data_IF_644590356105
#
_entry.id   IF_644590356105
#
_cell.length_a   1.000
_cell.length_b   1.000
_cell.length_c   1.000
_cell.angle_alpha   90.00
_cell.angle_beta   90.00
_cell.angle_gamma   90.00
#
_symmetry.space_group_name_H-M   'P 1'
#
loop_
_entity.id
_entity.type
_entity.pdbx_description
1 polymer ?
#
# COMPACT_ATOMS: atom_id res chain seq x y z
N UNK A 1 -21.10 19.40 6.32
CA UNK A 1 -20.60 18.56 4.42
C UNK A 1 -21.50 19.42 3.19
N UNK A 2 -20.79 19.09 2.07
CA UNK A 2 -21.07 19.82 0.67
C UNK A 2 -22.40 19.40 0.41
N UNK A 3 -23.11 20.46 -0.05
CA UNK A 3 -24.41 19.97 -1.10
C UNK A 3 -24.31 19.74 -2.06
N UNK A 4 -24.93 18.61 -2.96
CA UNK A 4 -24.55 18.81 -3.85
C UNK A 4 -26.25 18.68 -4.93
N UNK A 5 -26.01 19.74 -5.84
CA UNK A 5 -26.91 20.13 -6.88
C UNK A 5 -27.48 19.18 -7.96
N UNK A 6 -26.44 18.45 -8.21
CA UNK A 6 -26.34 17.51 -9.95
C UNK A 6 -26.19 16.28 -9.24
N UNK A 7 -25.87 15.02 -9.40
CA UNK A 7 -25.13 13.85 -10.28
C UNK A 7 -23.70 14.23 -10.24
N UNK A 8 -23.73 15.02 -11.23
CA UNK A 8 -22.40 15.23 -11.61
C UNK A 8 -20.93 15.98 -10.54
N UNK A 9 -22.18 16.92 -9.51
CA UNK A 9 -21.33 17.12 -8.44
C UNK A 9 -20.91 16.52 -7.59
N UNK A 10 -21.78 15.38 -6.91
CA UNK A 10 -21.97 14.62 -6.51
C UNK A 10 -20.74 13.40 -6.61
N UNK A 11 -20.69 13.20 -8.46
CA UNK A 11 -19.37 12.45 -8.66
C UNK A 11 -17.84 13.00 -8.14
N UNK A 12 -18.41 14.35 -8.50
CA UNK A 12 -16.82 15.07 -8.32
C UNK A 12 -16.34 15.30 -7.02
N UNK A 13 -17.18 14.76 -5.84
CA UNK A 13 -16.69 14.91 -4.56
C UNK A 13 -17.17 13.28 -3.61
N UNK A 14 -17.16 12.30 -4.88
CA UNK A 14 -17.78 10.86 -4.63
C UNK A 14 -17.16 10.71 -3.33
N UNK A 15 -17.60 9.99 -2.37
CA UNK A 15 -16.80 9.09 -1.13
C UNK A 15 -17.74 7.45 -0.62
N UNK A 16 -17.28 7.08 -1.40
CA UNK A 16 -18.25 5.51 -1.05
C UNK A 16 -18.51 5.22 0.69
N UNK A 17 -17.69 5.21 1.79
CA UNK A 17 -17.71 5.28 2.94
C UNK A 17 -18.51 6.08 3.59
N UNK A 18 -19.06 7.15 2.43
CA UNK A 18 -20.15 8.15 2.35
C UNK A 18 -21.71 8.01 2.55
N UNK A 19 -21.13 7.08 1.28
CA UNK A 19 -22.63 6.87 -0.11
C UNK A 19 -23.38 5.91 0.47
N UNK A 20 -22.48 4.46 1.26
CA UNK A 20 -23.41 3.65 1.59
C UNK A 20 -24.33 3.58 2.98
N UNK A 21 -23.93 4.57 3.76
CA UNK A 21 -24.62 4.94 5.02
C UNK A 21 -26.03 5.57 4.27
N UNK A 22 -25.76 6.49 3.31
CA UNK A 22 -26.93 6.88 2.44
C UNK A 22 -27.82 6.01 2.22
N UNK A 23 -27.15 4.85 1.49
CA UNK A 23 -28.18 3.79 0.51
C UNK A 23 -29.08 3.23 1.59
N UNK A 24 -28.34 3.01 2.47
CA UNK A 24 -28.87 2.57 3.38
C UNK A 24 -30.26 2.27 4.68
N UNK A 25 -30.13 3.89 5.07
CA UNK A 25 -31.58 4.63 5.37
C UNK A 25 -31.85 5.17 4.31
N UNK A 26 -32.05 4.98 3.32
CA UNK A 26 -32.77 5.48 1.40
C UNK A 26 -32.76 6.81 1.78
N UNK A 27 -31.66 8.12 2.39
CA UNK A 27 -31.66 9.01 1.63
C UNK A 27 -30.63 9.68 0.62
N UNK A 28 -29.66 8.76 0.35
CA UNK A 28 -29.54 8.94 -1.29
C UNK A 28 -30.68 8.80 -2.42
N UNK A 29 -31.51 7.48 -2.11
CA UNK A 29 -32.48 7.31 -3.06
C UNK A 29 -33.78 8.14 -3.44
N UNK A 30 -34.12 9.03 -2.21
CA UNK A 30 -34.96 9.72 -2.23
C UNK A 30 -34.58 10.86 -3.18
N UNK A 31 -33.19 11.16 -2.47
CA UNK A 31 -32.37 12.60 -3.47
C UNK A 31 -32.04 12.31 -4.63
N UNK A 32 -31.59 11.00 -5.20
CA UNK A 32 -31.61 10.92 -6.61
C UNK A 32 -33.00 10.96 -7.86
N UNK A 33 -34.54 10.42 -7.02
CA UNK A 33 -35.15 10.57 -7.85
C UNK A 33 -35.88 12.09 -7.51
N UNK A 34 -35.49 12.69 -6.30
CA UNK A 34 -36.11 14.24 -6.61
C UNK A 34 -35.35 14.91 -7.57
N UNK A 35 -33.94 14.29 -8.12
CA UNK A 35 -33.18 15.27 -8.88
C UNK A 35 -33.58 14.49 -10.34
N UNK A 36 -34.29 14.03 -10.61
CA UNK A 36 -34.60 12.81 -11.82
C UNK A 36 -34.09 11.78 -12.27
N UNK A 37 -32.83 11.17 -11.94
CA UNK A 37 -31.99 10.49 -11.27
C UNK A 37 -32.47 8.64 -10.85
N UNK A 38 -33.67 8.89 -11.56
CA UNK A 38 -34.26 7.58 -11.21
C UNK A 38 -33.83 6.22 -11.33
N UNK A 39 -33.12 5.89 -12.61
CA UNK A 39 -32.91 4.83 -13.19
C UNK A 39 -31.59 4.67 -12.53
N UNK A 40 -30.44 5.35 -11.98
CA UNK A 40 -29.43 4.82 -10.70
C UNK A 40 -30.10 4.35 -9.61
N UNK A 41 -31.32 5.29 -9.26
CA UNK A 41 -31.91 4.42 -7.92
C UNK A 41 -32.60 3.03 -8.00
N UNK A 42 -33.03 3.12 -9.47
CA UNK A 42 -33.93 1.69 -9.32
C UNK A 42 -32.21 0.38 -8.81
N UNK A 43 -31.25 0.63 -10.59
CA UNK A 43 -30.07 0.11 -10.27
C UNK A 43 -29.12 -0.30 -8.88
N UNK A 44 -29.99 0.52 -8.06
CA UNK A 44 -29.51 0.25 -6.27
C UNK A 44 -30.11 -0.50 -5.55
N UNK A 45 -31.29 -0.07 -5.55
CA UNK A 45 -32.62 -0.75 -5.29
C UNK A 45 -32.27 -2.41 -5.66
N UNK A 46 -32.12 -2.25 -7.11
CA UNK A 46 -31.96 -3.97 -7.31
C UNK A 46 -31.62 -5.05 -7.27
N UNK A 47 -30.32 -4.38 -6.37
CA UNK A 47 -29.39 -5.32 -5.57
C UNK A 47 -29.83 -5.88 -4.42
N UNK A 48 -29.88 -7.06 -4.10
CA UNK A 48 -30.67 -8.08 -2.45
C UNK A 48 -28.94 -6.83 -1.31
N UNK A 49 -28.02 -7.16 -2.10
CA UNK A 49 -27.33 -6.72 -1.03
C UNK A 49 -26.33 -6.31 -1.85
N UNK A 50 -26.08 -4.58 -1.63
CA UNK A 50 -24.86 -3.52 -2.31
C UNK A 50 -23.57 -3.64 -1.42
N UNK A 51 -22.43 -3.86 -2.41
CA UNK A 51 -21.16 -3.66 -2.01
C UNK A 51 -20.84 -2.55 -2.50
N UNK A 52 -19.39 -1.67 -1.90
CA UNK A 52 -19.11 -0.44 -2.30
C UNK A 52 -18.41 -0.51 -3.86
N UNK A 53 -17.95 -1.48 -4.01
CA UNK A 53 -17.49 -1.96 -5.72
C UNK A 53 -18.91 -1.61 -6.21
N UNK A 54 -20.06 -2.43 -6.18
CA UNK A 54 -21.35 -2.15 -6.80
C UNK A 54 -21.45 -0.91 -6.96
N UNK A 55 -21.55 -0.07 -6.34
CA UNK A 55 -21.66 1.20 -5.59
C UNK A 55 -20.80 2.29 -6.53
N UNK A 56 -19.76 1.93 -6.40
CA UNK A 56 -18.82 2.16 -7.58
C UNK A 56 -19.22 2.44 -8.86
N UNK A 57 -19.57 0.98 -9.45
CA UNK A 57 -19.37 0.31 -10.83
C UNK A 57 -20.56 1.07 -11.33
N UNK A 58 -21.91 1.29 -10.41
CA UNK A 58 -23.17 2.47 -10.86
C UNK A 58 -22.99 3.55 -11.44
N UNK A 59 -22.42 4.44 -10.10
CA UNK A 59 -21.92 5.93 -10.63
C UNK A 59 -20.77 6.05 -11.62
N UNK A 60 -19.86 4.94 -11.84
CA UNK A 60 -18.32 5.06 -12.75
C UNK A 60 -18.97 3.88 -13.14
N UNK A 61 -19.50 3.57 -14.57
CA UNK A 61 -19.93 2.41 -15.39
C UNK A 61 -18.56 2.13 -16.13
N UNK A 62 -17.41 2.63 -16.37
CA UNK A 62 -15.80 2.40 -16.89
C UNK A 62 -15.33 1.82 -15.96
N UNK A 63 -15.64 1.22 -14.85
CA UNK A 63 -15.17 0.63 -13.35
C UNK A 63 -15.51 -1.15 -13.95
N UNK A 64 -16.97 -1.39 -14.94
CA UNK A 64 -17.24 -2.45 -15.45
C UNK A 64 -16.41 -3.13 -15.94
N UNK A 65 -15.38 -2.44 -16.74
CA UNK A 65 -14.57 -3.04 -17.72
C UNK A 65 -13.59 -4.12 -17.25
N UNK A 66 -12.87 -3.73 -15.37
CA UNK A 66 -12.04 -4.32 -14.55
C UNK A 66 -11.98 -5.54 -14.48
N UNK A 67 -11.10 -5.93 -14.57
CA UNK A 67 -10.57 -7.56 -14.55
C UNK A 67 -10.65 -8.21 -13.37
N UNK A 68 -10.14 -7.42 -12.20
CA UNK A 68 -10.22 -7.83 -11.08
C UNK A 68 -10.13 -6.31 -9.98
N UNK A 69 -10.72 -6.66 -9.11
CA UNK A 69 -10.96 -5.37 -8.02
C UNK A 69 -9.46 -4.46 -7.80
N UNK A 70 -8.71 -5.26 -7.81
CA UNK A 70 -7.31 -4.37 -7.63
C UNK A 70 -7.13 -3.55 -8.89
N UNK A 71 -7.21 -4.00 -10.26
CA UNK A 71 -7.64 -3.14 -11.06
C UNK A 71 -8.22 -2.23 -11.32
N UNK A 72 -9.58 -2.41 -10.57
CA UNK A 72 -10.57 -1.50 -10.24
C UNK A 72 -10.08 -0.38 -9.70
N UNK A 73 -9.32 -0.79 -8.53
CA UNK A 73 -8.89 0.54 -7.59
C UNK A 73 -7.91 1.36 -8.09
N UNK A 74 -7.07 0.58 -8.78
CA UNK A 74 -5.74 0.77 -9.58
C UNK A 74 -6.75 2.09 -10.95
N UNK A 75 -7.58 1.87 -11.51
CA UNK A 75 -8.53 2.70 -12.07
C UNK A 75 -8.87 3.84 -11.90
N UNK A 76 -9.18 3.85 -10.63
CA UNK A 76 -9.99 4.62 -9.31
C UNK A 76 -8.92 5.53 -9.41
N UNK A 77 -7.63 5.55 -9.21
CA UNK A 77 -6.97 6.58 -8.41
C UNK A 77 -6.48 6.98 -10.10
N UNK A 78 -6.10 6.48 -10.68
CA UNK A 78 -6.25 7.28 -12.07
C UNK A 78 -7.30 8.32 -12.72
N UNK A 79 -8.66 8.01 -12.53
CA UNK A 79 -10.10 8.36 -12.53
C UNK A 79 -9.85 9.64 -11.76
N UNK A 80 -8.97 10.24 -11.05
CA UNK A 80 -9.23 11.31 -9.36
C UNK A 80 -9.67 10.81 -8.28
N UNK A 81 -10.37 10.05 -8.27
CA UNK A 81 -11.00 8.78 -7.22
C UNK A 81 -10.08 8.48 -6.40
N UNK A 82 -8.76 9.48 -5.70
CA UNK A 82 -7.65 9.03 -5.20
C UNK A 82 -8.59 8.36 -3.54
N UNK A 83 -9.47 9.07 -3.09
CA UNK A 83 -9.41 8.79 -1.92
C UNK A 83 -10.25 7.33 -1.70
N UNK A 84 -11.07 6.94 -2.41
CA UNK A 84 -12.27 5.78 -2.62
C UNK A 84 -11.30 4.85 -2.85
N UNK A 85 -10.31 4.91 -3.89
CA UNK A 85 -9.12 3.85 -4.16
C UNK A 85 -8.15 3.60 -3.22
N UNK A 86 -7.54 4.68 -2.16
CA UNK A 86 -7.08 4.08 -0.64
C UNK A 86 -7.74 3.59 -0.11
N UNK A 87 -8.89 4.16 0.37
CA UNK A 87 -9.72 3.35 1.25
C UNK A 87 -10.22 1.80 0.73
N UNK A 88 -10.47 1.42 -0.12
CA UNK A 88 -10.45 0.13 -0.64
C UNK A 88 -9.54 -0.63 -0.59
N UNK A 89 -8.23 0.20 -0.94
CA UNK A 89 -7.45 -0.88 -1.01
C UNK A 89 -6.39 -1.05 0.80
N UNK A 90 -6.38 -0.06 1.24
CA UNK A 90 -6.34 -0.39 2.72
C UNK A 90 -7.15 -1.18 3.88
N UNK A 91 -8.75 -1.26 3.46
CA UNK A 91 -9.38 -1.97 3.90
C UNK A 91 -9.19 -3.60 3.52
N UNK A 92 -9.01 -3.86 2.25
CA UNK A 92 -9.15 -5.69 1.41
C UNK A 92 -7.44 -5.89 1.07
N UNK A 93 -6.34 -4.96 1.30
CA UNK A 93 -5.35 -5.21 0.65
C UNK A 93 -4.47 -4.74 1.51
N UNK A 94 -4.54 -4.11 2.41
CA UNK A 94 -3.17 -3.79 3.04
C UNK A 94 -2.88 -4.43 3.77
N UNK A 95 -2.80 -6.30 3.89
CA UNK A 95 -1.85 -7.17 4.41
C UNK A 95 -1.76 -8.28 3.36
N UNK A 96 -2.17 -7.72 1.90
CA UNK A 96 -1.78 -9.01 0.97
C UNK A 96 -0.65 -8.00 -0.09
N UNK A 97 0.48 -9.09 0.50
CA UNK A 97 1.84 -8.61 -0.29
C UNK A 97 1.97 -8.52 -1.66
N UNK A 98 1.10 -9.41 -2.25
CA UNK A 98 1.62 -9.14 -3.66
C UNK A 98 1.06 -8.06 -4.54
N UNK A 99 -0.61 -7.81 -3.56
CA UNK A 99 -1.06 -6.94 -3.82
C UNK A 99 -0.35 -5.52 -3.51
N UNK A 100 0.37 -5.16 -2.67
CA UNK A 100 1.24 -4.19 -2.13
C UNK A 100 2.25 -3.88 -3.35
N UNK A 101 2.89 -4.84 -3.56
CA UNK A 101 4.18 -4.97 -4.76
C UNK A 101 3.57 -4.27 -5.97
N UNK A 102 2.45 -4.64 -6.27
CA UNK A 102 1.49 -4.02 -8.00
C UNK A 102 1.20 -2.73 -7.79
N UNK A 103 0.85 -2.46 -6.57
CA UNK A 103 0.56 -0.85 -6.77
C UNK A 103 1.22 0.16 -5.27
N UNK A 104 2.58 -0.45 -4.83
CA UNK A 104 3.16 0.95 -4.04
C UNK A 104 3.19 1.54 -4.67
N UNK A 105 3.98 1.97 -6.55
CA UNK A 105 3.96 3.35 -7.00
C UNK A 105 3.42 3.84 -7.60
N UNK A 106 1.76 3.39 -7.42
CA UNK A 106 1.12 4.08 -8.37
C UNK A 106 -0.07 4.37 -7.68
N UNK A 107 -0.23 3.98 -6.04
CA UNK A 107 -1.15 4.36 -5.42
C UNK A 107 -0.96 5.76 -4.46
N UNK A 108 -1.21 5.94 -3.54
CA UNK A 108 -0.59 6.97 -2.24
C UNK A 108 -1.84 6.79 -0.77
N UNK A 109 -0.81 5.84 -0.66
CA UNK A 109 -1.66 5.29 0.78
C UNK A 109 -0.57 5.76 1.71
N UNK A 110 -1.14 5.42 3.24
CA UNK A 110 0.17 5.68 4.41
C UNK A 110 1.10 4.53 4.12
N UNK A 111 1.88 4.55 3.21
CA UNK A 111 2.59 3.12 3.57
C UNK A 111 3.65 2.94 4.83
N UNK A 112 3.98 3.62 5.13
CA UNK A 112 5.50 3.87 6.13
C UNK A 112 4.14 3.20 7.27
N UNK A 113 2.83 2.88 7.73
CA UNK A 113 1.82 2.97 8.47
C UNK A 113 1.97 1.77 7.95
N UNK A 114 1.32 0.72 6.66
CA UNK A 114 1.41 -0.16 5.99
C UNK A 114 2.31 -0.65 6.60
N UNK A 115 3.43 -0.71 6.01
CA UNK A 115 4.80 -1.50 6.03
C UNK A 115 5.36 -1.70 7.22
N UNK A 116 5.17 -0.91 8.06
CA UNK A 116 5.71 -0.91 9.85
C UNK A 116 5.05 -2.23 10.29
N UNK A 117 3.57 -2.09 10.00
CA UNK A 117 2.59 -3.00 10.28
C UNK A 117 3.25 -4.67 9.96
N UNK A 118 3.19 -4.68 8.63
CA UNK A 118 4.01 -5.99 7.79
C UNK A 118 5.12 -6.24 8.54
N UNK A 119 6.26 -5.45 8.98
CA UNK A 119 7.77 -5.95 9.15
C UNK A 119 7.67 -7.04 10.25
N UNK A 120 6.20 -6.72 11.22
CA UNK A 120 6.62 -7.65 12.35
C UNK A 120 6.36 -9.07 11.88
N UNK A 121 5.58 -9.52 11.02
CA UNK A 121 5.27 -10.71 10.27
C UNK A 121 5.99 -11.14 8.86
N UNK A 122 6.26 -9.85 8.04
CA UNK A 122 6.81 -10.56 6.70
C UNK A 122 8.39 -9.96 6.87
N UNK A 123 9.51 -10.68 6.22
CA UNK A 123 10.79 -10.24 6.34
C UNK A 123 11.02 -9.04 4.67
N UNK A 124 10.23 -9.15 3.98
CA UNK A 124 10.35 -8.64 3.02
C UNK A 124 10.11 -7.26 3.25
N UNK A 125 8.67 -7.14 3.53
CA UNK A 125 8.20 -5.69 4.02
C UNK A 125 8.99 -4.70 5.25
N UNK A 126 9.48 -5.18 6.00
CA UNK A 126 10.48 -5.53 6.96
C UNK A 126 11.82 -4.59 5.79
N UNK A 127 12.33 -5.24 4.92
CA UNK A 127 13.46 -4.76 4.33
C UNK A 127 12.86 -3.46 3.28
N UNK A 128 11.58 -3.81 2.60
CA UNK A 128 10.84 -2.56 1.81
C UNK A 128 11.17 -1.39 2.44
N UNK A 129 10.45 -1.58 4.43
CA UNK A 129 10.28 -0.55 5.07
C UNK A 129 11.34 0.41 5.33
N UNK A 130 12.80 -0.75 5.61
CA UNK A 130 14.26 0.17 6.11
C UNK A 130 14.94 0.65 4.42
N UNK A 131 14.24 0.15 3.03
CA UNK A 131 14.91 0.51 2.10
C UNK A 131 14.38 2.19 1.68
N UNK A 132 12.83 2.33 1.97
CA UNK A 132 12.26 3.63 2.32
C UNK A 132 12.48 4.64 3.05
N UNK A 133 12.90 4.04 4.61
CA UNK A 133 13.67 4.88 5.27
C UNK A 133 15.04 5.41 5.13
N UNK A 134 16.19 4.51 4.38
CA UNK A 134 16.94 4.73 3.68
C UNK A 134 17.20 5.71 2.26
N UNK A 135 16.08 6.02 1.75
CA UNK A 135 16.19 6.76 0.46
C UNK A 135 15.26 8.21 1.20
N UNK A 136 14.83 8.61 2.48
CA UNK A 136 14.23 9.56 2.91
C UNK A 136 12.86 9.54 2.44
N UNK A 137 12.32 8.52 2.08
CA UNK A 137 11.05 8.52 2.04
C UNK A 137 10.13 8.63 3.10
N UNK A 138 10.46 8.05 4.42
CA UNK A 138 10.18 8.21 5.50
C UNK A 138 10.86 8.76 6.28
N UNK A 139 10.38 9.48 7.56
CA UNK A 139 10.81 10.36 8.55
C UNK A 139 11.31 9.19 9.61
N UNK A 140 12.26 8.61 9.89
CA UNK A 140 13.12 7.58 10.97
C UNK A 140 14.09 8.51 11.35
N UNK A 141 13.65 9.32 12.50
CA UNK A 141 14.58 9.85 13.36
C UNK A 141 15.67 8.92 14.51
N UNK A 142 15.05 7.63 14.42
CA UNK A 142 15.72 6.46 15.16
C UNK A 142 16.39 5.58 14.78
N UNK A 143 17.48 5.71 14.86
CA UNK A 143 18.77 4.55 14.35
C UNK A 143 17.97 2.90 14.59
N UNK A 144 18.14 3.00 16.30
CA UNK A 144 17.83 1.77 17.33
C UNK A 144 16.08 1.24 16.29
N UNK A 145 15.57 2.37 16.29
CA UNK A 145 13.94 1.33 15.94
C UNK A 145 14.21 0.78 14.12
N UNK A 146 15.40 1.40 13.53
CA UNK A 146 15.45 0.88 11.96
C UNK A 146 16.31 -0.80 12.33
N UNK A 147 17.40 -0.29 13.21
CA UNK A 147 18.28 -1.34 13.47
C UNK A 147 17.23 -2.69 14.26
N UNK A 148 16.38 -2.09 14.89
CA UNK A 148 15.51 -2.67 15.89
C UNK A 148 14.29 -4.00 13.93
N UNK A 149 14.06 -3.26 13.43
CA UNK A 149 13.12 -3.77 12.07
C UNK A 149 14.02 -4.44 10.93
N UNK A 150 15.60 -4.32 10.73
CA UNK A 150 16.10 -5.16 10.49
C UNK A 150 16.25 -6.19 11.23
N UNK A 151 16.81 -6.46 12.57
CA UNK A 151 17.14 -7.39 12.74
C UNK A 151 15.66 -8.22 13.03
N UNK A 152 14.49 -7.75 13.39
CA UNK A 152 13.59 -8.73 12.64
C UNK A 152 13.20 -9.34 11.53
N UNK A 153 13.82 -8.43 10.46
CA UNK A 153 13.93 -9.31 9.06
C UNK A 153 14.75 -10.20 9.27
N UNK A 154 15.81 -10.11 9.49
CA UNK A 154 16.91 -11.31 9.62
C UNK A 154 16.27 -12.82 10.33
N UNK A 155 15.69 -12.40 11.36
CA UNK A 155 14.77 -13.23 12.43
C UNK A 155 13.83 -14.06 11.40
N UNK A 156 13.25 -13.39 10.62
CA UNK A 156 11.66 -14.10 9.94
C UNK A 156 12.47 -14.23 8.69
N UNK A 157 13.61 -14.09 8.47
CA UNK A 157 14.18 -14.67 7.06
C UNK A 157 15.04 -15.72 7.45
N UNK A 158 15.66 -15.91 8.45
CA UNK A 158 16.17 -16.90 9.03
C UNK A 158 15.80 -18.11 9.24
N UNK A 159 14.07 -17.99 9.91
CA UNK A 159 13.16 -19.47 10.15
C UNK A 159 12.49 -19.96 8.48
N UNK A 160 12.90 -18.95 7.43
CA UNK A 160 12.28 -19.20 5.68
C UNK A 160 13.84 -19.48 5.21
N UNK A 161 15.20 -19.99 5.79
CA UNK A 161 16.62 -19.25 5.53
C UNK A 161 16.80 -19.51 3.87
N UNK A 162 15.77 -20.98 3.28
CA UNK A 162 16.21 -21.28 1.63
C UNK A 162 16.11 -20.23 0.89
N UNK A 163 14.64 -19.73 0.76
CA UNK A 163 13.70 -18.66 0.11
C UNK A 163 14.52 -17.16 0.51
N UNK A 164 14.39 -16.74 1.96
CA UNK A 164 15.22 -15.49 2.13
C UNK A 164 16.36 -15.24 1.40
N UNK A 165 17.72 -16.06 1.27
CA UNK A 165 18.79 -15.68 0.59
C UNK A 165 18.39 -15.47 -1.08
N UNK A 166 17.62 -16.34 -1.33
CA UNK A 166 17.11 -16.18 -3.29
C UNK A 166 15.80 -15.10 -3.22
N UNK A 167 15.54 -14.49 -2.37
CA UNK A 167 14.48 -13.04 -2.74
C UNK A 167 15.14 -12.34 -3.14
N UNK A 168 14.13 -11.56 -4.98
CA UNK A 168 14.19 -10.80 -5.16
C UNK A 168 14.81 -9.81 -4.50
N UNK A 169 13.80 -9.23 -3.71
CA UNK A 169 13.60 -8.40 -2.49
C UNK A 169 15.18 -7.99 -2.08
N UNK A 170 16.14 -9.22 -1.40
CA UNK A 170 17.08 -9.17 -1.19
C UNK A 170 18.30 -8.96 -1.92
N UNK A 171 17.92 -9.70 -3.27
CA UNK A 171 19.24 -9.26 -4.34
C UNK A 171 19.46 -8.20 -4.49
N UNK A 172 17.93 -7.90 -4.61
CA UNK A 172 17.81 -6.06 -5.68
C UNK A 172 18.17 -5.12 -4.26
N UNK A 173 18.30 -5.26 -3.14
CA UNK A 173 18.78 -4.38 -1.71
C UNK A 173 20.50 -4.71 -1.98
N UNK A 174 20.93 -5.81 -2.11
CA UNK A 174 22.50 -6.30 -1.86
C UNK A 174 22.76 -5.36 -3.22
N UNK A 175 22.69 -5.48 -4.94
CA UNK A 175 22.73 -5.49 -5.88
C UNK A 175 22.78 -3.66 -6.03
N UNK A 176 21.87 -2.62 -5.99
CA UNK A 176 21.39 -1.66 -5.70
C UNK A 176 22.59 -0.74 -4.76
N UNK A 177 23.57 -0.75 -5.24
CA UNK A 177 24.69 -0.12 -4.72
C UNK A 177 24.71 1.36 -4.97
N UNK A 178 24.43 1.88 -6.22
CA UNK A 178 24.04 3.40 -7.01
C UNK A 178 22.91 3.93 -5.89
N UNK A 179 21.93 3.52 -5.67
CA UNK A 179 20.93 4.14 -4.12
C UNK A 179 21.67 4.15 -3.13
N UNK A 180 22.43 3.43 -2.32
CA UNK A 180 23.50 3.70 -1.35
C UNK A 180 24.33 5.23 -1.52
N UNK A 181 24.83 5.94 -2.34
CA UNK A 181 25.40 6.51 -2.83
C UNK A 181 25.62 7.98 -2.10
N UNK A 182 24.26 8.27 -2.01
CA UNK A 182 23.40 9.74 -1.41
C UNK A 182 22.95 9.18 0.15
N UNK A 183 23.48 8.01 0.65
CA UNK A 183 23.02 7.83 1.93
C UNK A 183 24.28 7.93 3.04
N UNK A 184 24.31 8.61 4.59
CA UNK A 184 25.30 8.90 5.16
C UNK A 184 25.60 7.80 5.16
N UNK A 185 26.82 7.24 4.90
CA UNK A 185 27.68 6.15 5.05
C UNK A 185 27.86 5.45 6.55
N UNK A 186 28.09 6.50 7.40
CA UNK A 186 28.74 6.50 8.47
C UNK A 186 27.79 6.45 9.60
N UNK A 187 25.99 6.51 9.31
CA UNK A 187 25.11 6.27 10.05
C UNK A 187 25.00 4.77 9.44
N UNK A 188 24.55 4.17 8.63
CA UNK A 188 24.45 3.52 7.88
C UNK A 188 25.42 2.15 7.94
N UNK A 189 26.60 2.47 8.31
CA UNK A 189 27.72 1.04 8.66
C UNK A 189 27.14 0.22 9.70
N UNK A 190 27.53 0.60 11.14
CA UNK A 190 26.77 -0.15 11.78
C UNK A 190 25.55 -0.98 11.91
N UNK A 191 24.87 -0.52 10.97
CA UNK A 191 22.85 -1.08 10.39
C UNK A 191 23.58 -2.51 9.30
N UNK A 192 24.16 -1.46 8.89
CA UNK A 192 25.06 -3.30 7.37
C UNK A 192 25.64 -3.68 8.10
N UNK A 193 26.56 -3.82 8.90
CA UNK A 193 27.46 -4.91 9.96
C UNK A 193 26.91 -5.44 10.69
N UNK A 194 25.61 -4.87 11.14
CA UNK A 194 24.68 -5.94 12.32
C UNK A 194 24.01 -6.93 11.46
N UNK A 195 23.23 -6.49 10.10
CA UNK A 195 22.69 -7.00 9.45
C UNK A 195 23.69 -8.48 8.38
N UNK A 196 24.88 -8.34 8.36
CA UNK A 196 25.66 -9.12 7.98
C UNK A 196 26.22 -10.28 8.74
N UNK A 197 26.62 -9.57 10.21
CA UNK A 197 26.81 -10.42 11.54
C UNK A 197 26.11 -11.63 11.80
N UNK A 198 24.33 -10.76 11.65
CA UNK A 198 23.48 -12.68 11.80
C UNK A 198 23.14 -12.95 10.25
N UNK A 199 23.95 -12.56 9.40
CA UNK A 199 23.53 -13.73 8.44
C UNK A 199 24.11 -14.80 8.34
N UNK A 200 25.72 -15.03 8.84
CA UNK A 200 26.63 -16.25 9.12
C UNK A 200 27.17 -15.90 7.37
N UNK A 201 27.27 -14.81 6.91
CA UNK A 201 28.47 -14.81 5.74
C UNK A 201 29.88 -15.01 6.23
N UNK A 202 30.55 -15.49 4.97
CA UNK A 202 31.98 -16.05 5.31
C UNK A 202 32.60 -15.58 5.62
N UNK A 203 33.35 -16.12 7.30
CA UNK A 203 33.91 -15.28 7.93
C UNK A 203 35.44 -14.47 7.61
N UNK A 204 35.50 -13.10 7.05
CA UNK A 204 36.97 -12.89 6.26
C UNK A 204 36.69 -11.50 5.76
N UNK A 205 35.43 -11.17 5.55
CA UNK A 205 35.36 -9.83 4.85
C UNK A 205 35.76 -8.61 6.02
N UNK A 206 36.57 -7.93 5.49
CA UNK A 206 36.06 -6.46 6.46
C UNK A 206 35.27 -5.83 6.29
N UNK A 207 34.37 -5.06 7.86
CA UNK A 207 33.94 -4.14 7.69
C UNK A 207 33.44 -3.18 6.38
N UNK A 208 34.42 -2.38 5.85
CA UNK A 208 34.47 -1.93 4.65
C UNK A 208 34.26 -2.84 3.28
N UNK A 209 34.34 -3.96 3.48
CA UNK A 209 34.19 -4.97 2.09
C UNK A 209 32.72 -5.53 2.27
N UNK A 210 32.00 -5.37 3.64
CA UNK A 210 31.07 -5.79 4.05
C UNK A 210 30.07 -4.75 3.38
N UNK A 211 30.19 -3.03 3.28
CA UNK A 211 29.62 -2.45 2.61
C UNK A 211 30.05 -2.14 1.15
N UNK A 212 30.55 -2.79 0.36
CA UNK A 212 30.61 -2.93 -0.83
C UNK A 212 30.20 -3.91 -1.77
N UNK A 213 29.99 -5.05 -1.01
CA UNK A 213 29.50 -6.37 -1.61
C UNK A 213 27.92 -6.52 -1.35
#
# INVERSE_FOLDING_TARGET
GVEHSTLDSLKRHFDVSAIIPMINDGRLLRWLRQRGESAVAEMIESADEIKDTDVLKIFFPELKECKSELDMITKMHFMGLKKDSVYLFERDYASDVDAIKRVYYLIECDWQKILLNLSETNAEMALLYVKECVNGNFDVNDQDFVAMILNKAIELGSRQAENFKTSDAWQEYMHSNDRFRNVDKEKMKPIVISIFRGCNIPRGLSDDEMIIA
#
